data_IF_239470980844
#
_entry.id   IF_239470980844
#
_cell.length_a   1.000
_cell.length_b   1.000
_cell.length_c   1.000
_cell.angle_alpha   90.00
_cell.angle_beta   90.00
_cell.angle_gamma   90.00
#
_symmetry.space_group_name_H-M   'P 1'
#
loop_
_entity.id
_entity.type
_entity.pdbx_description
1 polymer ?
#
# COMPACT_ATOMS: atom_id res chain seq x y z
N UNK A 1 -26.92 0.32 -1.55
CA UNK A 1 -25.96 -0.54 -2.89
C UNK A 1 -26.39 -2.19 -2.96
N UNK A 2 -26.27 -2.76 -4.47
CA UNK A 2 -26.27 -4.03 -4.36
C UNK A 2 -25.45 -4.41 -5.29
N UNK A 3 -24.24 -5.47 -4.58
CA UNK A 3 -23.13 -6.35 -5.13
C UNK A 3 -23.74 -7.57 -5.75
N UNK A 4 -23.20 -7.79 -6.73
CA UNK A 4 -23.21 -9.30 -7.49
C UNK A 4 -21.32 -9.36 -8.32
N UNK A 5 -21.75 -10.88 -7.83
CA UNK A 5 -20.40 -11.40 -8.53
C UNK A 5 -20.50 -12.76 -9.37
N UNK A 6 -20.44 -12.52 -10.44
CA UNK A 6 -20.49 -13.58 -11.61
C UNK A 6 -18.63 -14.26 -12.23
N UNK A 7 -18.97 -15.05 -12.00
CA UNK A 7 -17.31 -15.81 -13.34
C UNK A 7 -15.98 -14.86 -13.25
N UNK A 8 -15.92 -14.28 -12.09
CA UNK A 8 -14.38 -12.99 -12.00
C UNK A 8 -15.38 -11.57 -12.63
N UNK A 9 -16.40 -11.28 -12.82
CA UNK A 9 -17.16 -9.85 -12.45
C UNK A 9 -17.63 -9.57 -11.57
N UNK A 10 -17.41 -8.20 -11.02
CA UNK A 10 -18.19 -7.40 -9.98
C UNK A 10 -18.95 -6.37 -10.73
N UNK A 11 -20.28 -6.43 -10.63
CA UNK A 11 -20.94 -5.67 -10.52
C UNK A 11 -21.76 -5.12 -9.56
N UNK A 12 -22.38 -3.71 -9.37
CA UNK A 12 -22.69 -3.12 -8.53
C UNK A 12 -23.75 -2.12 -8.74
N UNK A 13 -25.11 -1.61 -8.01
CA UNK A 13 -26.01 -0.96 -8.11
C UNK A 13 -26.47 -0.08 -7.48
N UNK A 14 -26.22 1.08 -7.67
CA UNK A 14 -26.48 2.33 -6.45
C UNK A 14 -27.98 2.13 -6.01
N UNK A 15 -28.43 2.57 -4.97
CA UNK A 15 -29.74 2.39 -4.32
C UNK A 15 -30.13 4.58 -4.40
N UNK A 16 -31.02 4.25 -3.92
CA UNK A 16 -31.76 5.60 -4.36
C UNK A 16 -30.60 6.95 -3.47
N UNK A 17 -30.16 6.64 -2.28
CA UNK A 17 -29.40 6.98 -1.08
C UNK A 17 -28.11 7.16 -1.09
N UNK A 18 -27.28 6.33 -2.24
CA UNK A 18 -26.13 5.95 -1.96
C UNK A 18 -25.82 7.46 -3.74
N UNK A 19 -24.82 7.52 -3.77
CA UNK A 19 -24.18 8.91 -4.30
C UNK A 19 -22.97 8.61 -5.34
N UNK A 20 -23.17 8.80 -6.59
CA UNK A 20 -22.22 8.93 -7.81
C UNK A 20 -20.89 9.66 -7.70
N UNK A 21 -20.95 10.72 -6.55
CA UNK A 21 -19.90 11.67 -6.06
C UNK A 21 -20.02 11.06 -4.64
N UNK A 22 -18.61 9.88 -4.22
CA UNK A 22 -18.38 9.38 -3.11
C UNK A 22 -17.13 10.02 -2.01
N UNK A 23 -16.61 9.71 -1.75
CA UNK A 23 -15.39 9.76 -0.69
C UNK A 23 -14.58 8.48 -0.25
N UNK A 24 -13.17 8.46 -0.71
CA UNK A 24 -12.07 7.13 -0.16
C UNK A 24 -12.33 7.19 1.17
N UNK A 25 -11.60 6.15 2.05
CA UNK A 25 -11.01 6.70 3.33
C UNK A 25 -10.46 7.53 3.76
N UNK A 26 -9.54 8.04 2.85
CA UNK A 26 -9.00 9.72 2.88
C UNK A 26 -9.41 11.06 2.43
N UNK A 27 -10.73 10.66 2.81
CA UNK A 27 -11.84 11.70 2.60
C UNK A 27 -11.61 12.46 0.84
N UNK A 28 -10.51 11.99 -0.02
CA UNK A 28 -11.06 12.29 -1.26
C UNK A 28 -12.35 12.19 -1.62
N UNK A 29 -12.43 13.03 -2.85
CA UNK A 29 -13.65 13.04 -3.72
C UNK A 29 -13.66 11.83 -4.67
N UNK A 30 -14.19 10.44 -4.87
CA UNK A 30 -14.15 10.03 -5.87
C UNK A 30 -15.43 9.69 -7.04
N UNK A 31 -15.12 9.93 -7.93
CA UNK A 31 -16.65 10.19 -9.27
C UNK A 31 -16.69 8.85 -9.36
N UNK A 32 -17.83 7.97 -9.40
CA UNK A 32 -18.04 6.44 -10.07
C UNK A 32 -18.27 7.07 -11.78
N UNK A 33 -17.20 5.84 -12.46
CA UNK A 33 -17.84 6.18 -14.51
C UNK A 33 -18.28 5.31 -14.55
N UNK A 34 -18.22 3.71 -14.23
CA UNK A 34 -18.88 2.24 -14.58
C UNK A 34 -19.09 1.90 -13.11
N UNK A 35 -19.99 1.51 -12.97
CA UNK A 35 -20.51 -0.06 -12.15
C UNK A 35 -20.49 -1.48 -11.85
N UNK A 36 -19.30 -1.82 -12.28
CA UNK A 36 -18.73 -3.13 -12.61
C UNK A 36 -16.73 -2.94 -13.33
N UNK A 37 -16.27 -3.92 -12.39
CA UNK A 37 -14.80 -4.61 -12.76
C UNK A 37 -14.76 -5.92 -12.70
N UNK A 38 -13.54 -6.55 -13.72
CA UNK A 38 -13.07 -7.87 -13.10
C UNK A 38 -12.16 -7.42 -12.21
N UNK A 39 -12.21 -8.86 -11.49
CA UNK A 39 -10.96 -9.55 -11.23
C UNK A 39 -10.72 -11.12 -11.55
N UNK A 40 -9.84 -10.79 -12.51
CA UNK A 40 -9.36 -12.57 -13.10
C UNK A 40 -8.14 -13.46 -12.11
N UNK A 41 -8.26 -14.45 -11.93
CA UNK A 41 -7.38 -15.52 -11.53
C UNK A 41 -7.79 -15.80 -10.37
N UNK A 42 -8.88 -15.47 -9.58
CA UNK A 42 -9.68 -15.96 -8.29
C UNK A 42 -10.36 -17.08 -8.70
N UNK A 43 -10.63 -17.63 -7.61
CA UNK A 43 -11.92 -18.80 -7.62
C UNK A 43 -13.05 -18.48 -7.62
N UNK A 44 -14.22 -18.81 -8.14
CA UNK A 44 -16.03 -18.57 -8.15
C UNK A 44 -16.53 -18.52 -6.93
N UNK A 45 -15.61 -19.76 -5.98
CA UNK A 45 -16.33 -20.22 -4.61
C UNK A 45 -15.65 -19.96 -3.76
N UNK A 46 -14.96 -18.55 -3.52
CA UNK A 46 -14.16 -18.17 -2.41
C UNK A 46 -15.18 -17.63 -1.23
N UNK A 47 -14.99 -18.02 0.33
CA UNK A 47 -15.81 -17.32 1.33
C UNK A 47 -16.63 -16.00 1.34
N UNK A 48 -17.88 -16.40 1.04
CA UNK A 48 -18.46 -15.00 1.31
C UNK A 48 -18.16 -14.19 2.45
N UNK A 49 -17.57 -13.90 3.08
CA UNK A 49 -16.82 -13.43 4.04
C UNK A 49 -15.84 -12.50 3.06
N UNK A 50 -15.03 -12.97 2.02
CA UNK A 50 -13.64 -12.68 1.36
C UNK A 50 -14.21 -11.71 0.53
N UNK A 51 -15.09 -12.62 0.08
CA UNK A 51 -16.27 -11.96 -1.53
C UNK A 51 -16.79 -10.58 -0.79
N UNK A 52 -17.30 -10.24 0.29
CA UNK A 52 -17.98 -9.02 1.09
C UNK A 52 -16.82 -8.23 1.16
N UNK A 53 -15.93 -8.32 1.74
CA UNK A 53 -14.67 -7.40 1.98
C UNK A 53 -14.13 -6.56 0.91
N UNK A 54 -13.85 -7.90 -0.09
CA UNK A 54 -13.20 -7.59 -1.31
C UNK A 54 -13.95 -6.72 -2.07
N UNK A 55 -15.25 -6.99 -2.20
CA UNK A 55 -16.00 -6.25 -3.10
C UNK A 55 -16.39 -4.68 -2.02
N UNK A 56 -16.25 -4.54 -0.72
CA UNK A 56 -15.92 -3.68 -0.19
C UNK A 56 -15.24 -2.69 -0.56
N UNK A 57 -14.39 -2.95 -0.51
CA UNK A 57 -13.07 -1.94 -0.91
C UNK A 57 -12.67 -1.52 -2.57
N UNK A 58 -13.81 -1.83 -3.29
CA UNK A 58 -13.97 -1.48 -4.07
C UNK A 58 -15.80 -0.16 -4.22
N UNK A 59 -16.27 -0.42 -3.43
CA UNK A 59 -17.93 -0.13 -3.81
C UNK A 59 -18.33 1.18 -2.15
N UNK A 60 -16.96 0.80 -1.34
CA UNK A 60 -17.12 1.92 -0.03
C UNK A 60 -17.50 3.46 -0.25
N UNK A 61 -16.63 3.89 -1.07
CA UNK A 61 -16.80 5.42 -1.42
C UNK A 61 -18.50 5.64 -1.76
N UNK A 62 -18.98 4.95 -2.24
CA UNK A 62 -20.32 5.29 -2.77
C UNK A 62 -21.76 5.22 -1.78
N UNK A 63 -21.43 3.98 -1.60
CA UNK A 63 -22.26 3.15 -0.14
C UNK A 63 -22.70 4.29 1.11
N UNK A 64 -23.79 4.48 0.96
CA UNK A 64 -24.45 5.41 2.20
C UNK A 64 -25.18 4.76 3.32
N UNK A 65 -26.01 3.70 3.21
CA UNK A 65 -26.66 2.93 4.95
C UNK A 65 -26.28 1.71 4.56
N UNK A 66 -26.61 1.32 3.52
CA UNK A 66 -26.64 -0.33 3.39
C UNK A 66 -26.10 -0.85 2.00
N UNK A 67 -25.52 -2.37 2.76
CA UNK A 67 -24.37 -2.62 1.27
C UNK A 67 -25.68 -4.10 1.38
N UNK A 68 -25.97 -4.94 -0.05
CA UNK A 68 -26.90 -5.96 -0.29
C UNK A 68 -25.75 -6.98 -1.29
N UNK A 69 -25.28 -8.30 -0.95
CA UNK A 69 -24.33 -8.91 -1.85
C UNK A 69 -25.44 -10.24 -2.05
N UNK A 70 -25.06 -10.53 -3.18
CA UNK A 70 -25.91 -11.69 -3.49
C UNK A 70 -25.90 -13.00 -3.03
N UNK A 71 -24.56 -12.91 -2.25
CA UNK A 71 -24.82 -14.44 -1.16
C UNK A 71 -24.85 -13.68 0.50
N UNK A 72 -25.26 -14.85 1.19
CA UNK A 72 -24.73 -14.25 2.86
C UNK A 72 -23.64 -14.27 3.64
N UNK A 73 -23.33 -13.34 4.73
CA UNK A 73 -22.30 -13.42 4.74
C UNK A 73 -22.52 -13.63 6.93
N UNK A 74 -21.08 -13.59 7.43
CA UNK A 74 -20.97 -13.73 8.71
C UNK A 74 -21.89 -12.73 9.39
N UNK A 75 -22.05 -12.61 10.69
CA UNK A 75 -22.32 -11.61 11.52
C UNK A 75 -21.30 -10.80 11.96
N UNK A 76 -20.03 -11.47 11.85
CA UNK A 76 -18.44 -10.50 12.17
C UNK A 76 -18.51 -9.73 11.28
N UNK A 77 -18.70 -9.64 10.12
CA UNK A 77 -18.36 -8.94 8.75
C UNK A 77 -19.69 -8.16 8.48
N UNK A 78 -20.80 -7.72 8.80
CA UNK A 78 -21.72 -7.31 8.85
C UNK A 78 -21.57 -6.87 9.79
N UNK A 79 -20.96 -6.81 11.73
CA UNK A 79 -21.06 -5.75 12.54
C UNK A 79 -19.74 -5.33 12.13
N UNK A 80 -18.16 -5.59 11.74
CA UNK A 80 -17.22 -4.77 11.23
C UNK A 80 -17.91 -3.55 10.28
N UNK A 81 -18.58 -3.84 9.28
CA UNK A 81 -19.13 -2.91 8.42
C UNK A 81 -20.21 -1.96 8.84
N UNK A 82 -20.92 -2.53 10.06
CA UNK A 82 -21.47 -1.65 10.93
C UNK A 82 -20.52 -0.63 11.73
N UNK A 83 -19.96 -1.19 12.23
CA UNK A 83 -19.16 -0.46 13.69
C UNK A 83 -18.19 0.61 12.92
N UNK A 84 -17.36 0.16 11.75
CA UNK A 84 -16.24 0.89 10.68
C UNK A 84 -17.47 2.33 9.79
N UNK A 85 -17.86 2.10 9.76
CA UNK A 85 -18.84 2.67 8.52
C UNK A 85 -20.21 3.23 8.88
N UNK A 86 -20.92 2.50 9.90
CA UNK A 86 -22.05 3.05 10.01
C UNK A 86 -23.19 2.27 9.07
N UNK A 87 -22.57 1.11 7.97
CA UNK A 87 -23.73 0.61 7.06
C UNK A 87 -23.94 -0.69 7.59
N UNK A 88 -25.56 -1.25 7.11
CA UNK A 88 -26.74 -2.06 7.34
C UNK A 88 -25.67 -3.18 5.90
N UNK A 89 -25.39 -4.36 6.50
CA UNK A 89 -24.37 -5.08 5.66
C UNK A 89 -25.38 -6.40 5.48
N UNK A 90 -25.85 -7.75 3.90
CA UNK A 90 -26.67 -9.01 4.72
C UNK A 90 -26.55 -8.94 3.01
N UNK A 91 -27.52 -10.37 2.81
CA UNK A 91 -28.27 -11.26 3.90
C UNK A 91 -26.66 -11.37 5.20
N UNK A 92 -27.39 -11.64 6.33
CA UNK A 92 -26.45 -12.60 7.53
C UNK A 92 -27.17 -13.69 7.78
N UNK A 93 -25.99 -15.13 7.23
CA UNK A 93 -26.23 -16.26 7.43
C UNK A 93 -25.45 -17.33 7.24
N UNK A 94 -24.07 -16.57 7.43
CA UNK A 94 -23.17 -17.39 6.64
C UNK A 94 -22.14 -17.88 7.91
N UNK A 95 -21.48 -18.84 8.30
CA UNK A 95 -20.51 -19.37 9.16
C UNK A 95 -19.20 -18.18 9.13
N UNK A 96 -18.60 -17.95 10.05
CA UNK A 96 -17.74 -17.14 10.06
C UNK A 96 -16.29 -17.70 9.64
N UNK A 97 -15.47 -17.13 8.90
CA UNK A 97 -14.27 -17.66 8.23
C UNK A 97 -13.11 -18.00 9.13
N UNK A 98 -12.38 -19.13 9.35
CA UNK A 98 -11.45 -19.32 9.86
C UNK A 98 -10.27 -18.67 9.47
N UNK A 99 -9.15 -18.16 9.79
CA UNK A 99 -8.09 -18.03 9.58
C UNK A 99 -7.13 -19.25 9.58
N UNK A 100 -6.22 -19.21 8.44
CA UNK A 100 -5.64 -19.97 7.81
C UNK A 100 -4.01 -19.55 8.53
N UNK A 101 -2.93 -20.57 8.34
CA UNK A 101 -1.85 -20.35 9.08
C UNK A 101 -0.74 -19.46 8.39
N UNK A 102 -1.30 -18.85 6.63
CA UNK A 102 -0.14 -18.54 5.91
C UNK A 102 -0.47 -17.02 5.94
N UNK A 103 0.94 -16.33 5.74
CA UNK A 103 1.16 -15.06 5.70
C UNK A 103 1.31 -14.64 3.45
N UNK A 104 0.34 -14.20 3.72
CA UNK A 104 0.94 -13.62 2.04
C UNK A 104 1.20 -12.35 1.64
N UNK A 105 2.21 -12.31 0.86
CA UNK A 105 2.61 -10.57 0.79
C UNK A 105 2.14 -10.49 -0.54
N UNK A 106 1.45 -8.88 -0.20
CA UNK A 106 0.83 -8.21 -1.50
C UNK A 106 2.40 -7.26 -1.86
N UNK A 107 2.80 -8.18 -3.36
CA UNK A 107 4.20 -8.03 -3.93
C UNK A 107 3.82 -6.97 -5.24
N UNK A 108 4.36 -5.73 -5.11
CA UNK A 108 4.39 -4.81 -6.47
C UNK A 108 5.83 -4.97 -6.80
N UNK A 109 6.23 -5.43 -6.56
CA UNK A 109 8.06 -4.98 -7.00
C UNK A 109 8.64 -3.84 -6.11
N UNK A 110 8.14 -3.01 -5.49
CA UNK A 110 8.72 -1.95 -4.76
C UNK A 110 9.37 -2.41 -3.84
N UNK A 111 10.64 -1.18 -3.48
CA UNK A 111 11.66 -1.47 -2.39
C UNK A 111 10.81 -2.77 -1.38
N UNK A 112 9.51 -1.30 -0.87
CA UNK A 112 8.84 -1.67 0.48
C UNK A 112 8.19 -2.88 0.13
N UNK A 113 8.16 -3.80 -0.93
CA UNK A 113 6.93 -4.98 -0.84
C UNK A 113 8.25 -5.77 -0.93
N UNK A 114 9.77 -5.26 -1.41
CA UNK A 114 10.69 -6.69 -1.43
C UNK A 114 10.96 -6.62 -0.51
N UNK A 115 11.19 -5.61 0.43
CA UNK A 115 11.51 -5.61 1.97
C UNK A 115 10.67 -6.34 3.11
N UNK A 116 9.61 -6.50 2.71
CA UNK A 116 8.55 -6.80 3.36
C UNK A 116 8.66 -8.63 2.99
N UNK A 117 9.15 -8.94 1.36
CA UNK A 117 8.80 -10.06 1.17
C UNK A 117 10.46 -10.54 1.70
N UNK A 118 11.23 -10.38 1.82
CA UNK A 118 12.80 -10.32 2.87
C UNK A 118 12.60 -10.59 3.81
N UNK A 119 11.64 -10.47 4.64
CA UNK A 119 11.31 -10.54 6.29
C UNK A 119 10.90 -12.17 5.94
N UNK A 120 9.92 -12.18 5.32
CA UNK A 120 8.97 -13.53 5.12
C UNK A 120 8.82 -14.05 3.55
N UNK A 121 10.81 -15.13 3.28
CA UNK A 121 10.53 -15.42 2.93
C UNK A 121 10.11 -16.98 1.83
N UNK A 122 9.44 -17.73 2.92
CA UNK A 122 8.45 -18.54 2.56
C UNK A 122 7.36 -18.10 2.48
N UNK A 123 6.85 -17.00 2.39
CA UNK A 123 5.50 -16.52 1.64
C UNK A 123 4.85 -16.28 0.81
N UNK A 124 3.63 -16.84 0.04
CA UNK A 124 3.28 -16.41 -1.56
C UNK A 124 3.69 -14.66 -1.69
N UNK A 125 4.26 -14.92 -2.91
CA UNK A 125 3.75 -13.21 -3.22
C UNK A 125 2.53 -13.10 -4.12
N UNK A 126 2.06 -12.24 -4.47
CA UNK A 126 0.22 -11.87 -4.79
C UNK A 126 0.90 -10.88 -5.27
N UNK A 127 0.85 -10.10 -6.51
CA UNK A 127 1.11 -9.10 -7.23
C UNK A 127 -0.62 -9.07 -7.94
N UNK A 128 -0.93 -7.66 -7.57
CA UNK A 128 -2.41 -7.00 -8.05
C UNK A 128 -1.76 -6.46 -9.60
N UNK A 129 -2.20 -7.40 -10.87
CA UNK A 129 -2.09 -6.68 -12.36
C UNK A 129 -3.36 -5.54 -12.36
N UNK A 130 -2.48 -4.76 -12.98
CA UNK A 130 -3.93 -3.46 -13.27
C UNK A 130 -3.44 -3.91 -15.19
N UNK A 131 -4.99 -4.11 -15.72
CA UNK A 131 -5.65 -4.41 -16.58
C UNK A 131 -6.25 -2.93 -17.25
N UNK A 132 -6.29 -3.22 -19.13
CA UNK A 132 -7.19 -1.96 -19.69
C UNK A 132 -8.41 -2.71 -19.51
N UNK A 133 -9.52 -2.10 -19.12
CA UNK A 133 -10.76 -2.19 -19.53
C UNK A 133 -11.17 -2.59 -20.91
N UNK A 134 -11.43 -3.77 -21.12
CA UNK A 134 -12.19 -4.29 -22.08
C UNK A 134 -13.21 -3.17 -23.22
N UNK A 135 -13.72 -2.21 -22.54
CA UNK A 135 -14.64 -1.42 -23.13
C UNK A 135 -14.18 0.00 -23.11
N UNK A 136 -13.34 0.22 -22.36
CA UNK A 136 -12.98 1.51 -22.25
C UNK A 136 -11.77 2.19 -22.66
N UNK A 137 -11.41 3.02 -23.09
CA UNK A 137 -9.96 3.56 -24.35
C UNK A 137 -9.12 2.89 -23.17
N UNK A 138 -8.00 2.47 -23.07
CA UNK A 138 -6.62 2.42 -22.33
C UNK A 138 -6.18 3.57 -22.32
N UNK A 139 -6.04 4.27 -20.80
CA UNK A 139 -5.92 5.28 -20.26
C UNK A 139 -4.50 5.37 -19.90
N UNK A 140 -4.08 4.28 -19.90
CA UNK A 140 -2.95 4.21 -19.20
C UNK A 140 -1.39 2.92 -19.87
N UNK A 141 -1.22 3.46 -20.77
CA UNK A 141 -0.31 1.92 -21.57
C UNK A 141 0.83 1.41 -20.66
N UNK A 142 0.69 2.01 -19.69
CA UNK A 142 1.96 1.99 -18.82
C UNK A 142 2.13 0.68 -17.52
N UNK A 143 0.88 -0.13 -17.80
CA UNK A 143 0.87 -1.45 -16.93
C UNK A 143 1.58 -2.73 -17.10
N UNK A 144 3.10 -2.61 -17.06
CA UNK A 144 4.13 -3.64 -17.45
C UNK A 144 4.33 -4.07 -15.83
N UNK A 145 3.27 -5.32 -15.69
CA UNK A 145 3.83 -6.14 -14.34
C UNK A 145 4.11 -7.61 -15.37
N UNK A 146 4.31 -7.97 -16.43
CA UNK A 146 4.95 -8.84 -16.77
C UNK A 146 6.92 -9.90 -16.75
N UNK A 147 7.52 -8.35 -16.58
CA UNK A 147 7.90 -8.30 -15.75
C UNK A 147 8.81 -9.22 -14.18
N UNK A 148 7.50 -8.64 -13.48
CA UNK A 148 7.70 -9.39 -12.05
C UNK A 148 7.73 -10.86 -12.31
N UNK A 149 7.02 -11.65 -13.29
CA UNK A 149 7.07 -12.87 -13.05
C UNK A 149 7.83 -13.27 -13.70
N UNK A 150 8.71 -12.65 -14.73
CA UNK A 150 10.09 -13.24 -15.25
C UNK A 150 10.98 -13.34 -14.29
N UNK A 151 11.10 -12.10 -13.50
CA UNK A 151 11.82 -11.94 -12.51
C UNK A 151 11.89 -12.63 -11.21
N UNK A 152 10.80 -12.78 -10.80
CA UNK A 152 10.14 -14.38 -9.88
C UNK A 152 11.22 -15.68 -10.13
N UNK A 153 10.86 -15.97 -11.59
CA UNK A 153 11.08 -17.22 -12.17
C UNK A 153 12.85 -17.30 -11.97
N UNK A 154 13.61 -16.19 -12.37
CA UNK A 154 14.66 -15.73 -12.07
C UNK A 154 14.96 -16.43 -10.45
N UNK A 155 14.57 -15.98 -9.81
CA UNK A 155 15.37 -15.99 -7.64
C UNK A 155 14.19 -17.42 -7.35
N UNK A 156 13.52 -18.39 -8.35
CA UNK A 156 12.60 -19.29 -7.74
C UNK A 156 11.09 -19.20 -6.98
N UNK A 157 11.00 -18.20 -6.90
CA UNK A 157 9.93 -17.47 -6.37
C UNK A 157 8.34 -17.67 -7.00
N UNK A 158 7.52 -18.11 -6.73
CA UNK A 158 6.12 -18.36 -7.42
C UNK A 158 5.59 -16.87 -7.02
N UNK A 159 5.41 -16.05 -8.02
CA UNK A 159 4.14 -15.07 -8.03
C UNK A 159 2.85 -15.18 -8.45
N UNK A 160 1.73 -15.25 -7.38
CA UNK A 160 0.83 -15.40 -8.18
C UNK A 160 -0.01 -14.24 -8.27
N UNK A 161 -0.26 -14.28 -9.59
CA UNK A 161 -0.81 -12.88 -10.42
C UNK A 161 -2.60 -13.26 -10.50
N UNK A 162 -3.17 -11.99 -9.85
CA UNK A 162 -4.51 -11.29 -10.10
C UNK A 162 -4.39 -10.23 -10.98
N UNK A 163 -5.47 -10.75 -12.31
CA UNK A 163 -6.02 -9.30 -12.81
C UNK A 163 -7.06 -8.52 -12.55
N UNK A 164 -7.19 -7.19 -12.90
CA UNK A 164 -8.11 -6.52 -12.42
C UNK A 164 -8.01 -5.06 -13.35
N UNK A 165 -9.19 -4.83 -13.87
CA UNK A 165 -9.35 -3.18 -14.31
C UNK A 165 -10.53 -2.61 -13.06
N UNK A 166 -10.41 -2.47 -12.08
CA UNK A 166 -11.18 -2.17 -10.93
C UNK A 166 -10.74 -0.36 -10.60
N UNK A 167 -9.56 0.12 -11.36
CA UNK A 167 -9.37 1.41 -11.74
C UNK A 167 -10.21 2.39 -12.34
N UNK A 168 -10.67 1.14 -13.48
CA UNK A 168 -11.83 2.38 -14.12
C UNK A 168 -13.18 2.67 -14.03
N UNK A 169 -13.79 1.95 -12.80
CA UNK A 169 -15.02 2.59 -11.75
C UNK A 169 -14.65 4.10 -11.71
N UNK A 170 -13.28 4.50 -11.38
CA UNK A 170 -13.47 5.75 -11.17
C UNK A 170 -13.45 6.73 -12.82
N UNK A 171 -13.62 7.85 -12.20
CA UNK A 171 -13.96 8.98 -13.49
C UNK A 171 -12.69 9.57 -13.65
N UNK A 172 -11.76 9.45 -13.04
CA UNK A 172 -10.89 10.25 -13.00
C UNK A 172 -9.80 10.01 -13.86
N UNK A 173 -9.20 11.22 -14.76
CA UNK A 173 -8.27 11.08 -15.58
C UNK A 173 -6.93 10.34 -14.90
N UNK A 174 -6.94 9.85 -13.64
CA UNK A 174 -5.37 9.26 -13.13
C UNK A 174 -5.17 7.47 -12.67
N UNK A 175 -4.92 7.04 -12.97
CA UNK A 175 -5.11 5.37 -12.56
C UNK A 175 -4.84 5.61 -11.02
N UNK A 176 -5.93 5.17 -10.39
CA UNK A 176 -6.25 5.22 -8.55
C UNK A 176 -6.92 3.83 -8.60
N UNK A 177 -7.22 3.89 -7.17
CA UNK A 177 -8.22 3.03 -6.32
C UNK A 177 -9.42 3.62 -6.07
N UNK A 178 -10.33 3.19 -6.09
CA UNK A 178 -11.90 3.77 -4.92
C UNK A 178 -11.35 3.33 -3.91
N UNK A 179 -10.70 2.92 -3.20
CA UNK A 179 -10.20 2.81 -1.85
C UNK A 179 -8.49 2.10 -1.45
N UNK A 180 -7.80 2.46 -1.26
CA UNK A 180 -6.52 2.44 -1.33
C UNK A 180 -6.32 0.71 -0.74
N UNK A 181 -7.42 -0.24 0.23
CA UNK A 181 -7.14 -1.54 0.06
C UNK A 181 -7.58 -2.22 -1.04
N UNK A 182 -8.61 -1.67 -1.83
CA UNK A 182 -8.91 -2.51 -3.39
C UNK A 182 -7.27 -2.93 -4.07
N UNK A 183 -6.53 -2.82 -3.66
CA UNK A 183 -5.03 -3.85 -3.89
C UNK A 183 -5.18 -4.87 -3.30
N UNK A 184 -6.03 -5.24 -2.17
CA UNK A 184 -5.67 -6.54 -1.62
C UNK A 184 -7.22 -7.28 -2.01
N UNK A 185 -8.03 -7.04 -3.14
CA UNK A 185 -9.42 -7.61 -2.83
C UNK A 185 -9.17 -8.88 -3.81
N UNK A 186 -7.67 -9.03 -4.84
CA UNK A 186 -7.55 -10.26 -5.31
C UNK A 186 -7.08 -11.55 -4.39
N UNK A 187 -6.21 -10.28 -3.74
CA UNK A 187 -6.02 -11.33 -2.66
C UNK A 187 -6.17 -12.15 -1.59
N UNK A 188 -7.34 -11.36 -1.06
CA UNK A 188 -8.81 -11.58 -0.78
C UNK A 188 -9.24 -12.97 -0.96
N UNK A 189 -9.46 -12.73 -1.86
CA UNK A 189 -10.48 -13.92 -2.95
C UNK A 189 -9.52 -15.03 -3.06
N UNK A 190 -8.31 -14.95 -3.27
CA UNK A 190 -7.69 -16.28 -3.31
C UNK A 190 -7.08 -17.09 -1.79
N UNK A 191 -7.56 -16.23 -0.88
CA UNK A 191 -7.01 -16.84 0.84
C UNK A 191 -7.37 -18.16 0.97
N UNK A 192 -8.04 -18.54 0.95
CA UNK A 192 -8.60 -20.06 0.82
C UNK A 192 -8.19 -21.27 0.32
N UNK A 193 -7.74 -20.31 -0.81
CA UNK A 193 -6.60 -21.36 -1.77
C UNK A 193 -5.66 -21.63 -1.42
N UNK A 194 -5.13 -20.72 -1.03
CA UNK A 194 -3.53 -20.43 -0.27
C UNK A 194 -3.53 -20.64 1.12
N UNK A 195 -4.77 -20.65 2.15
CA UNK A 195 -4.69 -21.12 3.46
C UNK A 195 -4.31 -19.37 3.99
N UNK A 196 -4.77 -18.54 3.59
CA UNK A 196 -4.35 -17.12 4.21
C UNK A 196 -4.89 -16.73 5.25
N UNK A 197 -4.16 -16.82 6.30
CA UNK A 197 -4.56 -16.09 7.52
C UNK A 197 -4.30 -14.18 7.97
N UNK A 198 -3.38 -14.10 6.52
CA UNK A 198 -2.85 -12.73 6.97
C UNK A 198 -2.51 -12.41 5.51
N UNK A 199 -2.46 -10.83 5.21
CA UNK A 199 -1.75 -10.06 4.32
C UNK A 199 -0.97 -8.95 4.66
N UNK A 200 0.22 -9.25 4.27
CA UNK A 200 1.48 -8.38 4.41
C UNK A 200 1.73 -7.14 3.63
N UNK A 201 1.64 -5.74 3.88
CA UNK A 201 1.73 -5.01 2.96
C UNK A 201 3.61 -4.29 3.01
N UNK A 202 3.51 -3.99 2.07
CA UNK A 202 4.92 -3.11 2.05
C UNK A 202 4.35 -1.47 1.91
N UNK A 203 3.51 -1.08 3.36
CA UNK A 203 3.43 0.41 3.98
C UNK A 203 4.83 0.44 5.27
N UNK A 204 5.15 1.74 5.10
CA UNK A 204 6.55 2.00 5.89
C UNK A 204 6.05 2.86 7.16
N UNK A 205 7.04 3.51 7.50
CA UNK A 205 6.87 4.45 8.74
C UNK A 205 5.98 5.77 8.00
N UNK A 206 6.89 6.37 7.36
CA UNK A 206 6.00 7.47 6.62
C UNK A 206 4.45 7.90 6.21
N UNK A 207 4.46 6.30 5.88
CA UNK A 207 3.09 6.21 5.01
C UNK A 207 1.99 5.85 6.60
N UNK A 208 2.51 5.58 7.42
CA UNK A 208 1.37 4.68 8.81
C UNK A 208 1.45 5.70 9.59
N UNK A 209 3.10 6.30 10.26
CA UNK A 209 2.95 7.11 11.94
C UNK A 209 3.56 8.67 11.23
N UNK A 210 4.40 9.05 10.46
CA UNK A 210 4.99 10.42 10.06
C UNK A 210 3.76 10.81 9.34
N UNK A 211 2.99 10.45 8.64
CA UNK A 211 1.71 10.93 7.77
C UNK A 211 2.07 12.64 6.98
N UNK A 212 3.60 12.25 6.99
CA UNK A 212 4.28 13.45 5.66
C UNK A 212 3.51 14.74 5.32
N UNK A 213 4.06 15.64 6.20
CA UNK A 213 3.40 17.56 5.73
C UNK A 213 2.39 17.06 5.53
N UNK A 214 1.71 18.04 4.58
CA UNK A 214 0.48 17.87 4.12
C UNK A 214 -0.30 17.28 4.15
N UNK A 215 -0.18 15.92 4.05
CA UNK A 215 -1.01 14.83 4.76
C UNK A 215 -1.16 14.32 6.07
N UNK A 216 -0.81 15.12 6.60
CA UNK A 216 -0.75 14.55 8.18
C UNK A 216 -1.76 14.17 8.65
N UNK A 217 -2.92 14.80 8.48
CA UNK A 217 -4.25 14.50 8.70
C UNK A 217 -5.00 13.10 8.20
N UNK A 218 -4.21 12.54 7.05
CA UNK A 218 -4.72 11.47 6.39
C UNK A 218 -4.10 10.23 7.34
N UNK A 219 -3.15 10.47 8.11
CA UNK A 219 -1.82 9.10 8.73
C UNK A 219 -1.52 9.49 10.09
N UNK A 220 -2.99 10.21 11.01
CA UNK A 220 -2.95 10.52 12.19
C UNK A 220 -3.17 9.43 12.79
N UNK A 221 -2.54 8.68 14.44
CA UNK A 221 -3.29 8.15 15.48
C UNK A 221 -4.75 7.99 15.08
N UNK A 222 -5.50 9.10 15.13
CA UNK A 222 -6.86 9.34 15.26
C UNK A 222 -7.45 8.92 13.52
N UNK A 223 -7.14 8.75 12.51
CA UNK A 223 -7.32 8.45 11.14
C UNK A 223 -6.60 6.88 10.60
N UNK A 224 -6.04 5.76 11.12
CA UNK A 224 -5.30 5.02 10.93
C UNK A 224 -5.73 4.11 9.81
N UNK A 225 -5.77 4.78 8.42
CA UNK A 225 -6.25 3.75 7.54
C UNK A 225 -5.35 2.72 7.16
N UNK A 226 -3.64 2.58 7.47
CA UNK A 226 -3.40 1.33 7.41
C UNK A 226 -3.30 0.68 8.65
N UNK A 227 -3.98 1.09 10.06
CA UNK A 227 -3.42 0.41 11.15
C UNK A 227 -4.35 -1.29 10.83
N UNK A 228 -4.14 -2.01 12.00
CA UNK A 228 -4.84 -3.41 12.37
C UNK A 228 -5.83 -3.27 12.88
N UNK A 229 -5.60 -2.24 13.70
CA UNK A 229 -6.81 -1.89 14.58
C UNK A 229 -7.73 -0.92 14.04
N UNK A 230 -7.78 -0.61 12.80
CA UNK A 230 -8.40 0.75 12.32
C UNK A 230 -9.70 -0.04 11.98
N UNK A 231 -10.50 0.88 11.55
CA UNK A 231 -11.75 0.10 10.96
C UNK A 231 -11.57 -1.26 9.38
N UNK A 232 -10.56 -1.01 8.89
CA UNK A 232 -9.62 -1.83 7.62
C UNK A 232 -9.54 -3.11 8.44
N UNK A 233 -8.30 -2.73 9.32
CA UNK A 233 -7.85 -3.59 10.18
C UNK A 233 -9.03 -5.26 10.69
N UNK A 234 -9.59 -3.82 11.11
CA UNK A 234 -11.18 -5.42 12.45
C UNK A 234 -11.70 -5.36 10.97
N UNK A 235 -12.09 -4.90 9.59
CA UNK A 235 -12.86 -5.93 8.50
C UNK A 235 -12.58 -7.08 8.06
N UNK A 236 -11.07 -6.55 7.87
CA UNK A 236 -10.20 -7.88 7.33
C UNK A 236 -9.86 -8.54 8.19
N UNK A 237 -9.90 -8.63 9.70
CA UNK A 237 -9.66 -9.92 10.55
C UNK A 237 -10.97 -10.32 10.42
N UNK A 238 -12.57 -9.57 10.74
CA UNK A 238 -13.82 -10.31 10.92
C UNK A 238 -13.77 -11.39 9.12
N UNK A 239 -13.08 -11.55 8.11
CA UNK A 239 -12.54 -12.31 7.78
C UNK A 239 -12.19 -13.32 7.26
N UNK A 240 -10.84 -13.24 8.82
CA UNK A 240 -10.30 -14.11 8.99
C UNK A 240 -8.87 -13.95 8.17
N UNK A 241 -8.25 -12.76 7.43
CA UNK A 241 -7.04 -12.44 7.14
C UNK A 241 -7.03 -11.13 7.36
N UNK A 242 -6.17 -11.63 8.44
CA UNK A 242 -5.26 -9.89 9.30
C UNK A 242 -4.84 -8.87 8.14
N UNK A 243 -4.35 -8.14 8.01
CA UNK A 243 -3.72 -6.89 7.68
C UNK A 243 -2.29 -7.17 8.89
N UNK A 244 -1.34 -7.02 8.07
CA UNK A 244 0.10 -7.45 8.09
C UNK A 244 1.15 -5.99 8.06
N UNK A 245 1.60 -5.16 8.69
CA UNK A 245 2.54 -4.23 8.32
C UNK A 245 3.90 -4.72 8.63
N UNK A 246 5.10 -5.21 7.83
CA UNK A 246 6.12 -5.77 8.31
C UNK A 246 7.46 -5.16 8.03
N UNK A 247 7.08 -4.06 7.28
CA UNK A 247 8.23 -2.85 7.36
C UNK A 247 7.25 -1.34 7.94
N UNK A 248 6.49 -1.82 8.73
CA UNK A 248 5.42 -0.24 9.56
C UNK A 248 6.56 0.07 10.33
N UNK A 249 7.22 -0.58 10.86
CA UNK A 249 8.53 0.18 11.99
C UNK A 249 9.40 0.96 11.00
N UNK A 250 9.70 1.07 10.07
CA UNK A 250 10.69 1.31 9.11
C UNK A 250 10.64 2.65 7.95
N UNK A 251 11.88 3.35 7.65
CA UNK A 251 11.82 4.26 6.70
C UNK A 251 11.51 3.92 5.25
N UNK A 252 11.52 4.40 4.57
CA UNK A 252 11.38 4.15 3.27
C UNK A 252 13.17 3.92 2.49
N UNK A 253 14.04 4.77 3.51
CA UNK A 253 15.48 4.84 3.34
C UNK A 253 15.75 2.91 3.94
N UNK A 254 15.21 2.92 4.68
CA UNK A 254 15.76 1.44 5.88
C UNK A 254 14.96 0.30 4.19
N UNK A 255 13.97 0.38 4.05
CA UNK A 255 12.98 -0.82 3.01
C UNK A 255 14.09 -0.43 1.29
N UNK A 256 14.13 0.07 1.37
CA UNK A 256 15.57 0.37 -0.01
C UNK A 256 16.87 -0.13 0.08
N UNK A 257 17.42 -0.22 1.81
CA UNK A 257 18.16 -0.41 2.04
C UNK A 257 18.36 -2.44 1.94
N UNK A 258 17.03 -2.90 2.94
CA UNK A 258 16.95 -4.15 2.80
C UNK A 258 16.27 -4.55 1.69
N UNK A 259 16.19 -4.16 0.96
CA UNK A 259 15.86 -4.37 -0.85
C UNK A 259 16.91 -4.50 -1.84
N UNK A 260 17.50 -3.74 -1.22
CA UNK A 260 19.12 -3.54 -2.33
C UNK A 260 20.22 -4.60 -1.72
N UNK A 261 20.12 -5.18 -0.69
CA UNK A 261 20.79 -5.91 0.20
C UNK A 261 20.42 -7.28 -0.34
N UNK A 262 18.74 -7.39 -0.25
CA UNK A 262 18.34 -9.24 -0.59
C UNK A 262 18.47 -9.25 -1.80
N UNK A 263 18.33 -10.75 -2.09
CA UNK A 263 18.33 -11.78 -3.31
C UNK A 263 17.05 -11.59 -4.57
N UNK A 264 15.97 -10.45 -4.00
CA UNK A 264 15.00 -10.22 -4.57
C UNK A 264 15.54 -8.61 -5.50
N UNK A 265 16.91 -7.63 -5.19
CA UNK A 265 17.31 -6.74 -5.93
C UNK A 265 16.92 -6.50 -6.83
N UNK A 266 17.66 -7.75 -7.80
CA UNK A 266 16.96 -7.22 -9.45
C UNK A 266 15.65 -7.45 -9.74
N UNK A 267 14.88 -7.16 -8.89
CA UNK A 267 12.82 -7.29 -8.94
C UNK A 267 12.27 -5.73 -8.39
N UNK A 268 13.89 -5.03 -7.93
CA UNK A 268 13.03 -4.03 -7.42
C UNK A 268 12.95 -2.77 -8.78
N UNK A 269 11.18 -2.54 -8.47
CA UNK A 269 10.45 -1.50 -9.65
C UNK A 269 9.64 -0.96 -9.40
N UNK A 270 10.35 0.51 -8.75
CA UNK A 270 9.36 1.41 -8.18
C UNK A 270 8.37 2.46 -9.22
N UNK A 271 8.44 2.39 -10.55
CA UNK A 271 8.14 2.87 -11.28
C UNK A 271 7.53 2.10 -12.17
N UNK A 272 5.79 2.25 -12.30
CA UNK A 272 5.16 1.39 -13.39
C UNK A 272 5.13 2.38 -14.66
N UNK A 273 5.70 3.21 -14.87
CA UNK A 273 5.47 4.13 -16.25
C UNK A 273 6.65 3.95 -17.17
N UNK A 274 8.10 3.07 -16.90
CA UNK A 274 9.11 2.69 -17.94
C UNK A 274 8.61 1.49 -18.14
N UNK A 275 9.40 1.29 -19.79
CA UNK A 275 9.31 0.10 -20.46
C UNK A 275 10.56 -1.09 -19.78
N UNK A 276 11.79 -0.35 -19.55
CA UNK A 276 12.90 -1.11 -19.93
C UNK A 276 14.00 -0.75 -18.09
N UNK A 277 13.16 -0.33 -17.12
CA UNK A 277 13.19 0.62 -16.17
C UNK A 277 12.04 1.39 -15.00
N UNK A 278 12.78 2.56 -14.33
CA UNK A 278 12.16 3.82 -14.11
C UNK A 278 11.85 4.34 -15.53
N UNK A 279 10.85 5.40 -15.51
CA UNK A 279 10.48 5.71 -16.59
C UNK A 279 11.61 7.65 -16.47
N UNK A 280 12.16 7.78 -15.08
CA UNK A 280 12.48 8.68 -14.55
C UNK A 280 12.47 10.44 -15.13
N UNK A 281 11.18 10.14 -15.40
CA UNK A 281 10.39 11.14 -15.65
C UNK A 281 9.19 11.84 -14.52
N UNK A 282 8.78 10.77 -13.91
CA UNK A 282 7.69 10.85 -12.90
C UNK A 282 8.17 11.98 -11.47
N UNK A 283 7.21 12.22 -10.45
CA UNK A 283 7.82 12.30 -8.86
C UNK A 283 8.60 11.28 -8.12
N UNK A 284 7.57 9.97 -8.50
CA UNK A 284 8.04 9.03 -7.60
C UNK A 284 9.73 8.33 -8.06
N UNK A 285 10.10 8.68 -9.12
CA UNK A 285 11.31 8.14 -9.81
C UNK A 285 11.82 9.58 -8.90
N UNK A 286 11.71 10.54 -9.35
CA UNK A 286 12.81 11.58 -8.55
C UNK A 286 13.07 11.33 -7.17
N UNK A 287 11.80 10.76 -6.12
CA UNK A 287 12.15 10.26 -4.72
C UNK A 287 12.51 9.24 -4.31
N UNK A 288 12.38 8.25 -5.03
CA UNK A 288 12.96 6.99 -4.96
C UNK A 288 14.46 7.14 -5.53
N UNK A 289 14.63 7.89 -6.37
CA UNK A 289 16.26 8.49 -6.59
C UNK A 289 17.16 8.64 -5.44
N UNK A 290 16.47 9.79 -5.19
CA UNK A 290 16.71 10.92 -3.89
C UNK A 290 17.09 10.02 -2.69
N UNK A 291 16.02 8.72 -2.17
CA UNK A 291 16.61 8.00 -1.22
C UNK A 291 17.62 6.75 -1.33
N UNK A 292 17.27 6.69 -2.99
CA UNK A 292 18.57 5.66 -3.49
C UNK A 292 19.72 6.11 -2.97
N UNK A 293 19.87 7.01 -3.90
CA UNK A 293 21.29 7.68 -3.49
C UNK A 293 21.77 8.17 -2.47
N UNK A 294 20.92 8.63 -1.33
CA UNK A 294 20.75 8.47 -0.09
C UNK A 294 21.45 7.47 1.04
N UNK A 295 21.20 6.02 0.42
CA UNK A 295 21.17 4.79 1.09
C UNK A 295 22.91 4.09 0.41
N UNK A 296 23.32 4.77 -0.78
CA UNK A 296 24.25 4.53 -1.34
C UNK A 296 25.13 5.55 -1.16
N UNK A 297 24.93 6.47 -0.73
CA UNK A 297 26.16 7.54 -0.30
C UNK A 297 27.06 8.29 -2.29
N UNK A 298 26.24 8.15 -3.09
CA UNK A 298 26.28 8.74 -4.49
C UNK A 298 25.27 10.03 -5.07
N UNK A 299 26.10 10.93 -5.80
CA UNK A 299 25.11 11.80 -6.28
C UNK A 299 23.80 11.51 -6.69
N UNK A 300 23.15 12.60 -6.97
CA UNK A 300 22.07 11.60 -7.72
C UNK A 300 22.11 11.54 -9.31
N UNK A 301 21.50 10.39 -10.25
CA UNK A 301 21.34 10.65 -11.61
C UNK A 301 21.12 11.69 -11.96
N UNK A 302 21.61 12.33 -13.11
CA UNK A 302 21.45 13.68 -13.72
C UNK A 302 20.13 13.44 -14.74
N UNK A 303 19.90 12.46 -15.25
CA UNK A 303 18.44 12.32 -15.72
C UNK A 303 17.11 12.68 -15.15
N UNK A 304 17.50 12.43 -13.96
CA UNK A 304 16.22 12.24 -12.71
C UNK A 304 16.07 13.89 -12.38
N UNK A 305 17.36 14.63 -12.24
CA UNK A 305 17.85 15.61 -11.54
C UNK A 305 16.74 17.02 -12.72
N UNK A 306 17.00 16.34 -13.68
CA UNK A 306 16.30 17.58 -14.85
C UNK A 306 15.48 18.38 -14.54
N UNK A 307 15.34 19.78 -14.97
CA UNK A 307 13.58 20.27 -14.64
C UNK A 307 12.93 20.02 -14.39
N UNK A 308 12.18 19.72 -14.15
CA UNK A 308 10.62 18.99 -14.50
C UNK A 308 9.66 20.43 -13.73
N UNK A 309 8.63 20.81 -14.06
CA UNK A 309 7.91 21.56 -13.75
C UNK A 309 7.14 20.94 -12.14
N UNK A 310 6.85 19.61 -12.54
CA UNK A 310 6.33 18.74 -11.13
C UNK A 310 7.32 18.96 -9.85
N UNK A 311 8.64 18.73 -10.22
CA UNK A 311 9.36 18.67 -8.97
C UNK A 311 9.76 20.13 -8.45
N UNK A 312 10.53 20.99 -9.20
CA UNK A 312 10.01 22.42 -8.87
C UNK A 312 8.65 22.67 -8.23
N UNK A 313 7.74 22.35 -8.68
CA UNK A 313 6.18 22.67 -7.79
C UNK A 313 6.10 22.01 -6.24
N UNK A 314 6.47 20.98 -6.44
CA UNK A 314 7.11 19.88 -5.05
C UNK A 314 7.91 20.48 -3.82
N UNK A 315 9.11 20.75 -4.24
CA UNK A 315 9.83 21.16 -3.49
C UNK A 315 9.71 22.99 -3.44
N UNK A 316 8.73 23.59 -3.87
CA UNK A 316 9.28 25.30 -3.90
C UNK A 316 8.81 25.26 -2.48
N UNK A 317 8.04 25.02 -1.19
CA UNK A 317 8.04 25.27 -0.17
C UNK A 317 7.89 24.41 0.92
N UNK A 318 8.35 24.02 2.46
CA UNK A 318 7.58 23.14 3.25
C UNK A 318 5.91 23.38 3.50
N UNK A 319 5.35 22.70 4.14
CA UNK A 319 6.07 20.98 4.39
C UNK A 319 5.70 20.18 3.10
N UNK A 320 6.28 19.22 2.95
CA UNK A 320 6.68 18.15 2.07
C UNK A 320 6.01 17.12 2.01
N UNK A 321 5.53 16.73 1.03
CA UNK A 321 5.14 15.22 1.12
C UNK A 321 6.45 14.70 1.22
N UNK A 322 6.40 13.49 2.14
CA UNK A 322 7.89 12.67 2.29
C UNK A 322 9.22 13.48 3.05
N UNK A 323 8.56 14.21 4.04
CA UNK A 323 9.53 15.49 4.42
C UNK A 323 10.64 15.03 5.04
N UNK A 324 10.83 13.89 5.77
CA UNK A 324 11.58 12.75 6.60
C UNK A 324 12.81 12.14 5.60
N UNK A 325 12.25 11.72 4.42
CA UNK A 325 13.20 11.67 3.76
C UNK A 325 13.88 12.04 2.67
N UNK A 326 13.29 13.57 2.71
CA UNK A 326 13.88 14.75 2.02
C UNK A 326 15.31 15.17 2.92
N UNK A 327 14.58 15.19 3.99
CA UNK A 327 16.02 15.65 5.48
C UNK A 327 17.08 14.35 4.89
N UNK A 328 16.79 13.54 4.84
CA UNK A 328 17.47 12.06 4.88
C UNK A 328 18.57 12.45 3.96
N UNK A 329 17.94 12.21 2.74
CA UNK A 329 18.52 13.20 1.66
C UNK A 329 19.46 14.20 1.84
N UNK A 330 19.11 15.02 1.53
CA UNK A 330 19.69 16.26 2.06
C UNK A 330 21.15 16.15 3.02
N UNK A 331 20.65 15.33 3.99
CA UNK A 331 22.30 14.84 4.90
C UNK A 331 23.21 13.79 4.15
N UNK A 332 22.77 13.22 3.39
CA UNK A 332 23.60 11.93 2.75
C UNK A 332 23.95 11.77 1.36
N UNK A 333 23.67 12.60 0.29
CA UNK A 333 23.49 13.07 -0.48
C UNK A 333 24.81 13.79 -1.01
N UNK A 334 25.78 13.24 -1.58
CA UNK A 334 26.87 14.56 -2.24
C UNK A 334 26.28 15.02 -3.63
N UNK A 335 26.60 16.29 -3.14
CA UNK A 335 26.41 17.70 -4.31
C UNK A 335 25.52 17.64 -4.42
N UNK A 336 24.20 17.97 -3.65
CA UNK A 336 22.99 17.80 -3.23
C UNK A 336 22.78 19.47 -3.38
N UNK A 337 23.60 20.18 -2.99
CA UNK A 337 23.13 21.86 -3.10
C UNK A 337 22.80 22.59 -4.41
N UNK A 338 23.70 21.08 -5.43
CA UNK A 338 23.86 21.61 -7.01
C UNK A 338 22.48 20.91 -7.43
N UNK A 339 21.56 20.20 -7.40
CA UNK A 339 20.50 19.90 -7.78
C UNK A 339 19.22 20.25 -7.16
N UNK A 340 18.16 19.96 -7.96
CA UNK A 340 16.69 20.70 -7.65
C UNK A 340 16.18 20.73 -6.03
N UNK A 341 17.40 20.05 -5.53
CA UNK A 341 16.99 19.66 -3.90
C UNK A 341 17.53 21.09 -3.06
N UNK A 342 18.74 21.10 -3.91
CA UNK A 342 19.33 22.72 -3.27
C UNK A 342 18.68 23.36 -2.39
N UNK A 343 17.47 24.45 -3.00
CA UNK A 343 16.95 25.17 -2.51
C UNK A 343 15.80 24.41 -1.08
N UNK A 344 15.95 23.11 -0.84
CA UNK A 344 14.78 22.63 0.28
C UNK A 344 16.48 22.68 1.31
N UNK A 345 17.57 23.18 1.05
CA UNK A 345 18.75 23.36 2.22
C UNK A 345 18.61 24.77 2.97
N UNK A 346 17.88 25.60 2.49
CA UNK A 346 17.28 27.13 3.16
C UNK A 346 16.27 26.78 4.28
N UNK A 347 15.78 25.51 4.54
CA UNK A 347 14.72 24.97 5.22
C UNK A 347 14.60 23.92 6.08
N UNK A 348 15.90 23.22 6.39
CA UNK A 348 15.97 22.20 6.90
C UNK A 348 17.59 22.02 7.42
N UNK A 349 18.22 21.91 8.20
CA UNK A 349 19.43 21.99 8.67
C UNK A 349 19.56 20.71 8.99
N UNK A 350 19.33 19.38 8.01
CA UNK A 350 19.46 18.14 8.10
C UNK A 350 21.29 17.95 8.38
N UNK A 351 21.79 16.90 8.64
CA UNK A 351 22.73 16.20 9.28
C UNK A 351 22.37 14.53 9.48
N UNK A 352 23.33 13.93 9.46
CA UNK A 352 23.29 12.38 9.50
C UNK A 352 23.02 12.12 10.86
N UNK A 353 23.80 12.80 11.85
CA UNK A 353 22.75 12.83 13.29
C UNK A 353 21.52 12.68 13.36
N UNK A 354 21.17 14.04 12.69
CA UNK A 354 19.86 14.37 13.23
C UNK A 354 18.49 13.68 12.18
N UNK A 355 18.56 13.46 11.68
CA UNK A 355 18.25 12.05 10.49
C UNK A 355 18.60 10.57 10.92
N UNK A 356 19.62 10.15 11.80
CA UNK A 356 20.32 8.48 11.96
C UNK A 356 18.80 7.87 12.86
N UNK A 357 17.92 8.43 13.12
CA UNK A 357 16.63 7.35 13.48
C UNK A 357 15.85 7.00 12.58
N UNK A 358 15.71 7.59 11.61
CA UNK A 358 15.18 6.77 10.25
C UNK A 358 16.00 5.56 9.90
N UNK A 359 17.35 4.97 10.39
CA UNK A 359 17.54 4.07 9.51
C UNK A 359 16.78 2.53 10.87
N UNK A 360 16.60 2.85 11.91
CA UNK A 360 16.05 2.20 13.16
C UNK A 360 14.86 1.76 12.56
N UNK A 361 14.07 0.46 13.51
CA UNK A 361 12.87 0.38 14.07
C UNK A 361 12.14 0.94 15.11
N UNK A 362 10.74 1.59 14.58
CA UNK A 362 10.34 1.81 15.63
C UNK A 362 9.07 1.06 16.23
N UNK A 363 9.32 0.11 17.61
CA UNK A 363 9.34 -0.20 18.42
C UNK A 363 7.67 -0.98 18.36
N UNK A 364 6.79 0.64 18.83
CA UNK A 364 5.21 0.16 18.69
C UNK A 364 4.75 -0.55 17.52
N UNK A 365 5.47 -0.22 16.66
CA UNK A 365 4.89 -1.14 15.17
C UNK A 365 5.10 -2.41 14.81
N UNK A 366 5.73 -2.93 16.03
CA UNK A 366 6.12 -4.41 16.10
C UNK A 366 5.16 -5.16 16.91
N UNK A 367 4.55 -3.99 18.11
CA UNK A 367 3.36 -4.48 19.00
C UNK A 367 2.04 -4.52 17.77
N UNK A 368 1.88 -4.17 16.78
CA UNK A 368 0.61 -3.83 16.19
C UNK A 368 0.66 -5.04 14.86
N UNK A 369 1.85 -5.77 14.66
CA UNK A 369 1.81 -7.00 14.37
C UNK A 369 0.84 -7.89 15.16
N UNK A 370 0.16 -8.80 14.42
CA UNK A 370 -0.35 -9.79 14.85
C UNK A 370 0.23 -10.86 14.94
N UNK A 371 0.45 -11.36 16.58
CA UNK A 371 0.77 -12.81 17.47
C UNK A 371 1.89 -13.63 16.64
N UNK A 372 0.97 -13.87 15.45
CA UNK A 372 1.46 -15.22 14.60
C UNK A 372 2.85 -14.63 13.98
N UNK A 373 3.08 -13.49 13.59
CA UNK A 373 3.80 -13.15 13.10
C UNK A 373 5.04 -12.26 13.64
N UNK A 374 4.71 -12.03 15.07
CA UNK A 374 5.17 -10.41 15.14
C UNK A 374 6.57 -11.06 15.82
N UNK A 375 7.06 -12.11 16.60
CA UNK A 375 8.25 -12.73 16.58
C UNK A 375 9.37 -12.40 15.30
N UNK A 376 9.00 -13.45 14.12
CA UNK A 376 9.20 -12.89 12.82
C UNK A 376 9.74 -11.71 12.46
N UNK A 377 9.01 -10.83 12.84
CA UNK A 377 9.59 -9.30 12.07
C UNK A 377 10.20 -9.18 13.67
N UNK A 378 9.94 -9.04 14.63
CA UNK A 378 11.30 -8.65 15.91
C UNK A 378 12.27 -9.10 15.60
N UNK A 379 12.25 -10.27 15.28
CA UNK A 379 13.54 -10.75 15.35
C UNK A 379 14.11 -10.43 14.55
N UNK A 380 13.79 -10.46 12.85
CA UNK A 380 14.66 -9.58 11.97
C UNK A 380 14.88 -8.39 11.62
N UNK A 381 14.17 -7.24 12.42
CA UNK A 381 14.19 -5.95 12.77
C UNK A 381 15.39 -5.81 13.66
N UNK A 382 15.45 -6.89 15.12
CA UNK A 382 16.23 -6.50 15.55
C UNK A 382 18.15 -6.94 14.98
N UNK A 383 18.03 -7.72 14.42
CA UNK A 383 19.12 -8.44 13.40
C UNK A 383 19.54 -7.70 12.24
N UNK A 384 19.18 -7.01 11.51
CA UNK A 384 19.09 -6.45 10.31
C UNK A 384 19.25 -4.92 10.34
N UNK A 385 18.57 -4.36 11.42
CA UNK A 385 17.73 -2.95 11.10
C UNK A 385 18.28 -2.11 12.40
N UNK A 386 18.37 -2.50 13.63
CA UNK A 386 18.46 -2.15 15.30
C UNK A 386 17.02 -1.31 15.55
N UNK A 387 16.95 -1.40 16.72
CA UNK A 387 15.45 -0.88 17.82
C UNK A 387 15.95 0.47 17.61
N UNK A 388 15.17 1.48 17.62
CA UNK A 388 15.30 2.89 18.15
C UNK A 388 14.95 2.95 19.75
N UNK A 389 16.31 3.90 20.40
CA UNK A 389 15.91 3.91 21.63
C UNK A 389 15.15 4.88 21.95
N UNK A 390 14.45 4.93 23.10
CA UNK A 390 13.35 5.70 23.62
C UNK A 390 12.87 7.34 23.32
N UNK A 391 14.71 7.92 22.96
CA UNK A 391 14.43 8.94 22.67
C UNK A 391 14.27 9.42 21.00
N UNK A 392 14.98 8.55 20.23
CA UNK A 392 14.25 8.49 18.59
C UNK A 392 12.81 7.86 19.00
N UNK A 393 12.43 6.51 19.55
CA UNK A 393 10.63 6.52 19.79
C UNK A 393 9.72 7.85 19.79
N UNK A 394 10.22 8.76 20.55
CA UNK A 394 9.86 10.30 21.00
C UNK A 394 9.81 11.08 19.78
N UNK A 395 10.83 11.02 19.05
CA UNK A 395 10.60 12.02 17.58
C UNK A 395 9.76 11.72 17.28
N UNK A 396 9.49 9.94 16.64
CA UNK A 396 8.11 9.42 15.93
C UNK A 396 7.06 10.05 16.41
N UNK A 397 6.81 10.21 17.29
CA UNK A 397 5.64 10.53 18.46
C UNK A 397 5.02 11.79 18.41
N UNK A 398 6.00 12.64 18.06
CA UNK A 398 6.61 14.05 18.22
C UNK A 398 6.31 14.93 16.56
N UNK A 399 6.25 13.54 15.39
CA UNK A 399 6.63 14.36 14.05
C UNK A 399 5.30 15.35 13.94
N UNK A 400 5.70 16.45 13.50
CA UNK A 400 5.25 17.09 12.76
C UNK A 400 4.03 17.95 13.87
N UNK A 401 4.51 18.07 15.04
CA UNK A 401 3.72 18.94 16.28
C UNK A 401 5.23 20.30 16.45
#
# INVERSE_FOLDING_TARGET
MRVTWTGGDLSFRLDAEDEITGRASDEHPVKLAINSCTIGGVPADAHPDLFAVAAWTVVAPWTRRRVLFDRAISAEVAAALHDGWGVEAGPVGAEPRRPGPTLGISYSGGADSVAAATIFPESPFLHFRRVPHRRIPNRWPHYRSDVLAELAAKTGREVTTVTSDLEYTLAEPRPGYPEHHAVAAGALLLADRLGLGGLGFGYEMGSRWLGGGRYLHRYTPDNPMWSPHGKWGRLFAAAGVHLVLPVGGVSEATTMRLALNSDLREQVRWCLRGTDGPCRDCGKCLYKELIQAAVERRPLNTPVTAERPFARKWLRKPPYGGQEMIEYGLARVPGIENTLFGPALDFFEATEESTSWLDHCYPPAIEEIPEAWRAQVATFMTENVGMMTEAETRRVENWGN
#
